data_IF_065752432457
#
_entry.id   IF_065752432457
#
_cell.length_a   1.000
_cell.length_b   1.000
_cell.length_c   1.000
_cell.angle_alpha   90.00
_cell.angle_beta   90.00
_cell.angle_gamma   90.00
#
_symmetry.space_group_name_H-M   'P 1'
#
loop_
_entity.id
_entity.type
_entity.pdbx_description
1 polymer ?
#
# COMPACT_ATOMS: atom_id res chain seq x y z
N UNK A 1 -38.69 -1.18 -9.93
CA UNK A 1 -37.98 -1.88 -9.53
C UNK A 1 -36.37 -0.95 -9.19
N UNK A 2 -36.15 -0.62 -7.73
CA UNK A 2 -35.43 0.22 -7.35
C UNK A 2 -34.83 -1.06 -7.99
N UNK A 3 -33.71 -0.54 -8.76
CA UNK A 3 -32.11 -1.78 -9.34
C UNK A 3 -31.20 -1.25 -8.27
N UNK A 4 -30.84 -1.43 -7.03
CA UNK A 4 -29.77 -1.33 -6.46
C UNK A 4 -28.50 -1.76 -7.41
N UNK A 5 -27.65 -1.00 -7.68
CA UNK A 5 -26.56 -0.61 -7.59
C UNK A 5 -25.85 -1.31 -6.50
N UNK A 6 -25.65 -2.56 -6.87
CA UNK A 6 -24.81 -3.22 -5.90
C UNK A 6 -23.73 -2.47 -5.84
N UNK A 7 -23.36 -1.72 -4.99
CA UNK A 7 -22.12 -1.38 -4.10
C UNK A 7 -21.57 -2.63 -3.99
N UNK A 8 -20.72 -3.11 -5.07
CA UNK A 8 -19.46 -4.24 -4.88
C UNK A 8 -19.07 -3.97 -3.48
N UNK A 9 -19.15 -4.50 -2.55
CA UNK A 9 -19.12 -4.36 -1.28
C UNK A 9 -17.37 -4.09 -1.25
N UNK A 10 -16.84 -2.88 -1.45
CA UNK A 10 -15.64 -3.25 -1.54
C UNK A 10 -15.41 -3.64 0.05
N UNK A 11 -14.81 -4.51 0.00
CA UNK A 11 -14.11 -5.11 1.95
C UNK A 11 -13.00 -3.90 1.78
N UNK A 12 -13.60 -3.05 3.10
CA UNK A 12 -12.61 -1.95 3.36
C UNK A 12 -11.59 -1.94 3.73
N UNK A 13 -11.07 -3.54 4.35
CA UNK A 13 -9.80 -3.83 4.46
C UNK A 13 -8.89 -4.27 3.06
N UNK A 14 -9.78 -4.93 2.77
CA UNK A 14 -9.03 -5.27 1.01
C UNK A 14 -8.57 -3.86 0.81
N UNK A 15 -9.30 -3.21 0.48
CA UNK A 15 -9.04 -1.74 -0.92
C UNK A 15 -8.33 -0.94 0.65
N UNK A 16 -7.84 -1.31 1.88
CA UNK A 16 -7.13 -0.68 2.73
C UNK A 16 -5.70 -1.87 2.34
N UNK A 17 -5.25 -2.43 2.01
CA UNK A 17 -4.02 -3.44 1.67
C UNK A 17 -3.63 -3.08 0.57
N UNK A 18 -4.58 -3.05 -0.86
CA UNK A 18 -4.00 -2.74 -2.00
C UNK A 18 -3.52 -1.65 -1.68
N UNK A 19 -4.55 -0.56 -1.39
CA UNK A 19 -3.69 1.19 -1.40
C UNK A 19 -1.82 0.76 -0.68
N UNK A 20 -2.11 0.19 0.59
CA UNK A 20 -0.75 0.04 1.07
C UNK A 20 0.24 -0.35 0.50
N UNK A 21 -0.39 -1.69 -0.41
CA UNK A 21 0.95 -2.20 -1.32
C UNK A 21 1.63 -1.36 -2.37
N UNK A 22 0.43 -1.19 -2.87
CA UNK A 22 0.79 0.31 -4.15
C UNK A 22 1.28 1.12 -4.22
N UNK A 23 1.18 2.37 -2.85
CA UNK A 23 2.11 2.84 -2.31
C UNK A 23 3.72 2.56 -1.76
N UNK A 24 4.10 0.93 -1.28
CA UNK A 24 4.93 0.51 -1.04
C UNK A 24 6.03 0.19 -2.48
N UNK A 25 5.25 -0.22 -3.36
CA UNK A 25 5.70 -0.72 -4.71
C UNK A 25 6.21 0.59 -5.43
N UNK A 26 4.84 1.77 -5.65
CA UNK A 26 6.11 3.04 -6.35
C UNK A 26 6.42 3.66 -5.49
N UNK A 27 6.78 3.76 -4.29
CA UNK A 27 7.97 4.36 -3.21
C UNK A 27 9.16 3.76 -3.44
N UNK A 28 9.26 2.31 -3.49
CA UNK A 28 10.59 1.55 -4.04
C UNK A 28 10.91 1.40 -5.91
N UNK A 29 9.82 2.16 -6.19
CA UNK A 29 10.61 1.94 -7.91
C UNK A 29 11.24 3.62 -7.98
N UNK A 30 10.54 4.62 -7.21
CA UNK A 30 10.65 5.86 -7.32
C UNK A 30 11.92 5.97 -6.77
N UNK A 31 12.26 5.45 -5.54
CA UNK A 31 13.59 4.92 -4.75
C UNK A 31 14.80 4.51 -5.63
N UNK A 32 14.16 3.84 -6.59
CA UNK A 32 15.54 2.78 -7.54
C UNK A 32 15.51 1.81 -6.69
N UNK A 33 14.97 1.55 -6.05
CA UNK A 33 14.82 -0.04 -4.80
C UNK A 33 15.71 0.48 -3.57
N UNK A 34 16.08 1.56 -3.37
CA UNK A 34 16.74 2.26 -1.90
C UNK A 34 15.39 2.41 -0.93
N UNK A 35 15.56 1.33 -0.10
CA UNK A 35 14.41 0.99 0.84
C UNK A 35 14.37 2.45 2.18
N UNK A 36 15.52 3.20 2.32
CA UNK A 36 16.29 3.93 2.88
C UNK A 36 14.97 5.11 2.22
N UNK A 37 15.53 5.33 1.38
CA UNK A 37 14.46 6.47 0.23
C UNK A 37 13.40 6.19 0.33
N UNK A 38 12.72 5.16 -0.19
CA UNK A 38 11.68 4.68 -0.02
C UNK A 38 10.37 5.11 1.40
N UNK A 39 11.38 4.75 2.61
CA UNK A 39 11.16 5.44 3.49
C UNK A 39 10.45 6.67 3.66
N UNK A 40 11.38 7.49 3.50
CA UNK A 40 11.25 9.40 3.26
C UNK A 40 10.24 9.32 2.51
N UNK A 41 10.04 9.06 1.24
CA UNK A 41 8.86 8.99 0.21
C UNK A 41 7.58 9.41 1.10
N UNK A 42 7.65 7.80 1.79
CA UNK A 42 5.99 7.58 2.16
C UNK A 42 6.14 8.32 3.88
N UNK A 43 7.01 9.03 4.35
CA UNK A 43 6.97 9.76 5.75
C UNK A 43 7.48 9.20 6.91
N UNK A 44 7.42 7.62 6.55
CA UNK A 44 8.17 6.46 7.24
C UNK A 44 9.50 6.51 8.19
N UNK A 45 9.82 5.85 9.03
CA UNK A 45 10.67 5.47 9.38
C UNK A 45 10.94 3.90 8.53
N UNK A 46 12.90 3.80 8.78
CA UNK A 46 13.17 2.23 7.73
C UNK A 46 12.41 1.10 8.26
N UNK A 47 12.59 0.82 9.58
CA UNK A 47 11.90 -0.31 10.42
C UNK A 47 10.14 -0.32 10.12
N UNK A 48 9.61 0.86 9.91
CA UNK A 48 8.14 1.01 9.20
C UNK A 48 7.86 0.14 7.97
N UNK A 49 8.58 1.12 7.71
CA UNK A 49 8.61 0.10 6.01
C UNK A 49 8.93 -1.23 5.80
N UNK A 50 9.88 -1.69 6.34
CA UNK A 50 10.46 -2.81 6.61
C UNK A 50 9.43 -3.84 6.76
N UNK A 51 9.02 -3.01 7.87
CA UNK A 51 7.80 -4.40 9.03
C UNK A 51 6.45 -4.21 7.73
N UNK A 52 6.07 -3.36 7.10
CA UNK A 52 4.82 -3.21 5.45
C UNK A 52 5.47 -4.17 4.69
N UNK A 53 7.07 -3.99 4.44
CA UNK A 53 6.95 -4.85 2.98
C UNK A 53 6.80 -6.36 3.36
N UNK A 54 7.43 -6.89 4.50
CA UNK A 54 6.68 -8.39 5.37
C UNK A 54 5.64 -8.70 5.25
N UNK A 55 4.43 -7.62 5.77
CA UNK A 55 3.23 -7.81 5.42
C UNK A 55 2.27 -7.90 4.55
N UNK A 56 3.17 -7.35 3.61
CA UNK A 56 2.14 -7.53 1.95
C UNK A 56 3.11 -8.39 1.32
N UNK A 57 4.56 -9.23 1.54
CA UNK A 57 4.95 -10.16 0.85
C UNK A 57 5.80 -9.51 -0.32
N UNK A 58 6.45 -7.91 -0.16
CA UNK A 58 7.07 -7.31 -1.22
C UNK A 58 8.73 -7.47 -0.92
#
# INVERSE_FOLDING_TARGET
DVTLHKIKTLDLREFQQQQEKDFLQTSLQQAKFNQKKAAELLGLTYHQLRALLKKHQI
#
